data_IF_765256709570
#
_entry.id   IF_765256709570
#
_cell.length_a   1.000
_cell.length_b   1.000
_cell.length_c   1.000
_cell.angle_alpha   90.00
_cell.angle_beta   90.00
_cell.angle_gamma   90.00
#
_symmetry.space_group_name_H-M   'P 1'
#
loop_
_entity.id
_entity.type
_entity.pdbx_description
1 polymer ?
#
# COMPACT_ATOMS: atom_id res chain seq x y z
N UNK A 1 -14.13 13.59 -11.74
CA UNK A 1 -14.61 12.43 -12.77
C UNK A 1 -13.55 11.24 -12.03
N UNK A 2 -13.97 10.54 -11.29
CA UNK A 2 -13.57 9.65 -10.17
C UNK A 2 -13.19 8.14 -11.50
N UNK A 3 -11.84 7.50 -11.71
CA UNK A 3 -11.60 6.62 -12.56
C UNK A 3 -11.03 5.34 -11.28
N UNK A 4 -11.62 5.43 -9.94
CA UNK A 4 -11.26 3.68 -9.36
C UNK A 4 -12.92 3.45 -9.88
N UNK A 5 -13.12 2.68 -11.01
CA UNK A 5 -13.94 1.96 -11.08
C UNK A 5 -13.54 0.76 -11.80
N UNK A 6 -13.99 -0.73 -11.44
CA UNK A 6 -13.85 -1.74 -11.73
C UNK A 6 -12.93 -2.24 -11.69
N UNK A 7 -12.31 -3.20 -10.66
CA UNK A 7 -11.64 -4.43 -10.68
C UNK A 7 -11.85 -5.62 -9.37
N UNK A 8 -12.17 -5.19 -8.52
CA UNK A 8 -12.49 -6.08 -7.35
C UNK A 8 -13.58 -7.34 -7.50
N UNK A 9 -13.42 -7.84 -8.63
CA UNK A 9 -14.42 -9.25 -8.36
C UNK A 9 -13.28 -10.77 -8.36
N UNK A 10 -13.38 -11.40 -7.00
CA UNK A 10 -13.22 -12.89 -6.83
C UNK A 10 -12.27 -12.46 -5.20
N UNK A 11 -12.96 -13.22 -4.29
CA UNK A 11 -13.00 -12.71 -2.77
C UNK A 11 -11.69 -13.79 -2.77
N UNK A 12 -11.67 -13.01 -1.34
CA UNK A 12 -10.63 -13.65 -0.13
C UNK A 12 -10.02 -12.63 0.98
N UNK A 13 -10.35 -12.88 2.32
CA UNK A 13 -10.29 -11.87 3.31
C UNK A 13 -8.69 -10.78 3.16
N UNK A 14 -7.89 -10.86 1.82
CA UNK A 14 -6.80 -10.01 2.31
C UNK A 14 -7.23 -8.99 1.19
N UNK A 15 -7.64 -8.82 0.47
CA UNK A 15 -8.39 -7.54 -0.06
C UNK A 15 -9.45 -6.55 0.38
N UNK A 16 -10.11 -6.96 2.10
CA UNK A 16 -10.27 -5.81 2.47
C UNK A 16 -9.11 -5.30 3.74
N UNK A 17 -8.23 -6.46 3.89
CA UNK A 17 -7.18 -5.36 4.82
C UNK A 17 -6.30 -5.05 3.74
N UNK A 18 -5.50 -5.11 3.00
CA UNK A 18 -5.05 -4.51 2.01
C UNK A 18 -5.60 -2.93 1.69
N UNK A 19 -6.95 -3.02 1.21
CA UNK A 19 -7.71 -1.74 0.96
C UNK A 19 -7.64 -1.02 2.10
N UNK A 20 -7.81 -1.32 3.28
CA UNK A 20 -7.54 -0.39 4.55
C UNK A 20 -6.25 0.18 4.49
N UNK A 21 -5.05 -0.59 4.56
CA UNK A 21 -4.12 -0.11 4.12
C UNK A 21 -3.45 0.94 3.26
N UNK A 22 -4.47 1.05 2.21
CA UNK A 22 -4.56 2.11 1.30
C UNK A 22 -4.94 3.17 1.84
N UNK A 23 -6.06 3.25 2.69
CA UNK A 23 -6.53 4.08 2.76
C UNK A 23 -5.59 4.64 4.12
N UNK A 24 -5.32 3.73 5.01
CA UNK A 24 -4.12 4.38 5.97
C UNK A 24 -2.97 5.09 5.97
N UNK A 25 -2.58 4.69 3.91
CA UNK A 25 -1.59 5.59 3.72
C UNK A 25 -1.47 7.25 3.30
N UNK A 26 -2.98 7.24 3.45
CA UNK A 26 -3.27 8.65 3.59
C UNK A 26 -3.67 9.73 4.94
N UNK A 27 -3.70 8.75 5.58
CA UNK A 27 -4.58 9.46 6.79
C UNK A 27 -3.60 10.41 7.22
N UNK A 28 -4.27 11.39 8.15
CA UNK A 28 -3.11 12.73 8.62
C UNK A 28 -2.00 12.59 9.65
N UNK A 29 -2.07 11.49 10.24
CA UNK A 29 -0.80 10.89 11.35
C UNK A 29 -0.02 10.09 10.24
N UNK A 30 1.29 10.79 10.16
CA UNK A 30 2.39 9.85 9.59
C UNK A 30 2.79 8.33 10.09
N UNK A 31 2.65 8.31 11.19
CA UNK A 31 2.54 6.75 12.12
C UNK A 31 1.76 6.00 10.96
N UNK A 32 0.70 6.42 11.21
CA UNK A 32 -0.24 5.32 10.57
C UNK A 32 0.04 4.90 8.93
N UNK A 33 0.53 6.22 8.28
CA UNK A 33 1.27 6.15 6.69
C UNK A 33 2.14 5.07 6.90
N UNK A 34 3.04 5.22 7.69
CA UNK A 34 4.18 4.36 7.88
C UNK A 34 3.54 3.16 8.51
N UNK A 35 3.08 2.84 9.26
CA UNK A 35 2.12 1.32 9.30
C UNK A 35 1.70 0.58 8.68
N UNK A 36 1.19 1.77 7.61
CA UNK A 36 0.64 1.17 6.65
C UNK A 36 1.25 0.86 5.57
N UNK A 37 2.45 1.65 5.06
CA UNK A 37 3.35 0.91 3.96
C UNK A 37 4.13 0.08 4.51
N UNK A 38 4.64 -0.03 5.67
CA UNK A 38 5.45 -0.91 6.40
C UNK A 38 4.75 -2.57 5.87
N UNK A 39 3.07 -2.47 6.72
CA UNK A 39 2.49 -3.90 6.74
C UNK A 39 1.92 -4.19 5.26
N UNK A 40 1.98 -3.51 4.04
CA UNK A 40 1.50 -3.61 2.81
C UNK A 40 2.60 -4.64 2.25
N UNK A 41 3.96 -4.04 2.69
CA UNK A 41 5.10 -4.40 2.17
C UNK A 41 5.28 -5.74 2.93
N UNK A 42 5.02 -6.19 4.28
CA UNK A 42 5.00 -7.56 5.09
C UNK A 42 3.69 -8.44 4.44
N UNK A 43 2.34 -7.56 3.64
CA UNK A 43 1.47 -8.56 3.34
C UNK A 43 2.16 -9.56 1.70
N UNK A 44 3.21 -9.12 1.00
CA UNK A 44 3.74 -9.42 0.00
C UNK A 44 3.10 -9.01 -1.35
N UNK A 45 2.79 -10.31 -2.23
CA UNK A 45 2.40 -10.40 -3.56
C UNK A 45 0.84 -9.95 -3.47
N UNK A 46 0.09 -10.54 -2.28
CA UNK A 46 -1.50 -10.01 -1.90
C UNK A 46 -1.71 -8.68 -2.60
N UNK A 47 -0.35 -7.76 -1.82
CA UNK A 47 -0.81 -6.10 -1.83
C UNK A 47 -0.50 -5.64 -3.13
N UNK A 48 -0.05 -6.39 -4.15
CA UNK A 48 0.12 -5.78 -5.61
C UNK A 48 -0.91 -4.68 -5.84
N UNK A 49 -2.13 -4.80 -5.75
CA UNK A 49 -3.29 -4.00 -5.85
C UNK A 49 -2.88 -2.44 -4.81
N UNK A 50 -1.94 -2.43 -4.18
CA UNK A 50 -1.88 -0.93 -2.74
C UNK A 50 -0.08 -0.62 -4.30
N UNK A 51 0.16 -1.07 -5.20
CA UNK A 51 1.56 -0.70 -5.59
C UNK A 51 1.20 1.02 -5.96
N UNK A 52 0.07 1.26 -6.53
CA UNK A 52 0.05 2.68 -6.89
C UNK A 52 0.05 3.58 -5.99
N UNK A 53 -0.57 3.25 -4.76
CA UNK A 53 -0.57 4.20 -3.39
C UNK A 53 0.67 4.17 -2.88
N UNK A 54 1.48 2.87 -2.67
CA UNK A 54 2.74 3.42 -2.19
C UNK A 54 3.51 3.83 -3.25
N UNK A 55 3.49 3.97 -4.41
CA UNK A 55 4.16 5.27 -5.14
C UNK A 55 3.68 6.25 -4.92
N UNK A 56 2.52 7.07 -4.60
CA UNK A 56 2.56 7.73 -4.04
C UNK A 56 3.08 8.36 -2.98
N UNK A 57 3.30 7.38 -1.60
CA UNK A 57 3.65 7.37 -0.74
C UNK A 57 5.45 7.89 -0.35
N UNK A 58 5.82 7.47 -1.77
CA UNK A 58 6.94 7.60 -1.84
C UNK A 58 7.43 9.41 -1.75
N UNK A 59 6.61 9.81 -2.43
CA UNK A 59 6.85 11.49 -2.32
C UNK A 59 6.22 11.98 -0.87
N UNK A 60 5.80 11.64 0.42
CA UNK A 60 5.79 11.85 1.38
C UNK A 60 6.52 13.20 2.35
N UNK A 61 5.79 13.35 2.86
CA UNK A 61 6.80 14.38 3.73
C UNK A 61 7.25 13.83 4.53
N UNK A 62 6.79 12.65 4.98
CA UNK A 62 7.70 12.10 6.39
C UNK A 62 8.79 11.44 5.69
N UNK A 63 9.98 11.36 6.09
CA UNK A 63 11.31 10.57 4.95
C UNK A 63 11.15 9.19 5.73
N UNK A 64 10.28 8.50 6.95
CA UNK A 64 10.29 7.25 7.33
C UNK A 64 8.66 6.71 6.62
N UNK A 65 8.23 7.14 6.00
CA UNK A 65 6.85 6.95 5.23
C UNK A 65 7.89 6.80 4.06
N UNK A 66 8.59 7.62 3.43
CA UNK A 66 9.15 7.70 2.23
C UNK A 66 9.87 6.17 2.38
N UNK A 67 10.77 5.74 3.38
CA UNK A 67 11.70 4.82 2.81
C UNK A 67 11.22 3.64 3.41
N UNK A 68 9.61 3.49 4.10
CA UNK A 68 8.73 2.22 4.41
C UNK A 68 8.56 2.38 2.89
N UNK A 69 7.47 3.28 2.29
CA UNK A 69 6.64 2.68 1.05
C UNK A 69 8.04 2.23 -0.07
N UNK A 70 8.99 2.98 -0.10
CA UNK A 70 10.08 1.98 -1.26
C UNK A 70 10.85 0.68 -1.41
N UNK A 71 10.65 0.03 0.41
CA UNK A 71 11.09 -1.36 0.93
C UNK A 71 9.88 -2.13 0.60
N UNK A 72 8.79 -1.74 0.62
CA UNK A 72 7.36 -1.92 0.88
C UNK A 72 7.10 -2.71 -0.68
N UNK A 73 7.50 -1.71 -1.95
CA UNK A 73 7.26 -1.59 -3.12
C UNK A 73 8.64 -2.94 -3.72
N UNK A 74 9.55 -2.68 -3.41
CA UNK A 74 10.75 -3.70 -3.69
C UNK A 74 10.22 -4.80 -2.93
N UNK A 75 9.84 -5.64 -1.97
CA UNK A 75 9.03 -6.71 -1.74
C UNK A 75 7.96 -6.83 -2.30
N UNK A 76 6.98 -6.19 -2.55
CA UNK A 76 5.67 -6.43 -3.28
C UNK A 76 6.46 -7.35 -4.52
N UNK A 77 7.04 -6.85 -5.27
CA UNK A 77 7.74 -6.90 -6.69
C UNK A 77 8.69 -7.94 -6.68
N UNK A 78 9.60 -8.35 -5.48
CA UNK A 78 9.93 -9.69 -4.68
C UNK A 78 8.90 -10.67 -4.95
N UNK A 79 8.04 -11.08 -4.39
CA UNK A 79 7.03 -11.82 -4.09
C UNK A 79 6.10 -11.89 -5.18
N UNK A 80 5.95 -11.06 -5.96
CA UNK A 80 5.40 -11.38 -6.75
C UNK A 80 5.79 -12.47 -8.25
N UNK A 81 7.07 -12.60 -8.30
CA UNK A 81 7.96 -12.96 -9.17
C UNK A 81 8.68 -13.98 -9.11
#
# INVERSE_FOLDING_TARGET
MGLFGKLFGGGGGGDAEVQKLVKDLKDADWEKRFAAAKKLGEIGDRATPAMPALEEAIADENGEVCLAASDALSRIRRAAH
#
